data_IF_726577709449
#
_entry.id   IF_726577709449
#
_cell.length_a   1.000
_cell.length_b   1.000
_cell.length_c   1.000
_cell.angle_alpha   90.00
_cell.angle_beta   90.00
_cell.angle_gamma   90.00
#
_symmetry.space_group_name_H-M   'P 1'
#
loop_
_entity.id
_entity.type
_entity.pdbx_description
1 polymer ?
#
# COMPACT_ATOMS: atom_id res chain seq x y z
N UNK A 1 -6.74 -41.04 8.49
CA UNK A 1 -7.50 -40.59 6.91
C UNK A 1 -6.77 -40.50 5.96
N UNK A 2 -6.52 -40.97 4.65
CA UNK A 2 -5.96 -40.77 3.89
C UNK A 2 -7.03 -39.87 2.86
N UNK A 3 -6.60 -38.43 2.54
CA UNK A 3 -6.98 -37.93 1.52
C UNK A 3 -7.64 -38.30 0.33
N UNK A 4 -8.73 -38.02 -0.24
CA UNK A 4 -8.47 -38.37 -1.65
C UNK A 4 -8.38 -37.79 -2.36
N UNK A 5 -8.12 -38.17 -3.90
CA UNK A 5 -7.55 -37.48 -4.84
C UNK A 5 -8.53 -36.25 -5.54
N UNK A 6 -9.87 -36.28 -4.85
CA UNK A 6 -10.75 -35.67 -4.97
C UNK A 6 -10.50 -34.10 -3.85
N UNK A 7 -10.35 -34.72 -2.53
CA UNK A 7 -9.70 -33.64 -1.75
C UNK A 7 -8.56 -32.72 -2.34
N UNK A 8 -7.16 -33.66 -2.55
CA UNK A 8 -6.42 -32.68 -3.26
C UNK A 8 -6.78 -31.82 -4.09
N UNK A 9 -7.58 -32.29 -5.54
CA UNK A 9 -7.77 -31.31 -6.15
C UNK A 9 -8.36 -30.03 -6.08
N UNK A 10 -9.34 -30.15 -4.88
CA UNK A 10 -10.24 -29.45 -4.13
C UNK A 10 -9.66 -28.41 -3.10
N UNK A 11 -8.55 -28.79 -2.48
CA UNK A 11 -7.79 -28.07 -1.86
C UNK A 11 -6.57 -27.39 -2.80
N UNK A 12 -6.36 -27.75 -3.51
CA UNK A 12 -5.31 -27.43 -5.14
C UNK A 12 -6.43 -25.43 -5.40
N UNK A 13 -7.64 -26.18 -5.74
CA UNK A 13 -8.99 -25.07 -6.11
C UNK A 13 -8.53 -23.72 -5.17
N UNK A 14 -8.74 -24.11 -3.94
CA UNK A 14 -8.68 -23.12 -2.53
C UNK A 14 -7.68 -22.70 -2.96
N UNK A 15 -6.64 -22.98 -2.79
CA UNK A 15 -5.09 -22.47 -2.69
C UNK A 15 -4.91 -21.50 -4.01
N UNK A 16 -5.42 -22.24 -5.37
CA UNK A 16 -5.63 -21.08 -6.26
C UNK A 16 -6.22 -19.60 -6.24
N UNK A 17 -7.56 -20.04 -5.46
CA UNK A 17 -8.57 -19.40 -5.35
C UNK A 17 -7.85 -17.79 -4.60
N UNK A 18 -6.95 -18.13 -3.62
CA UNK A 18 -6.52 -17.37 -2.57
C UNK A 18 -4.59 -16.35 -2.74
N UNK A 19 -4.77 -16.78 -4.13
CA UNK A 19 -3.41 -16.61 -4.95
C UNK A 19 -3.52 -15.03 -5.53
N UNK A 20 -4.29 -14.00 -5.58
CA UNK A 20 -4.28 -12.11 -5.59
C UNK A 20 -3.50 -11.16 -4.59
N UNK A 21 -3.61 -10.69 -5.35
CA UNK A 21 -2.75 -9.47 -4.57
C UNK A 21 -3.36 -8.33 -4.38
N UNK A 22 -3.92 -7.78 -3.41
CA UNK A 22 -4.47 -6.15 -3.25
C UNK A 22 -3.52 -4.95 -2.21
N UNK A 23 -3.60 -4.17 -2.96
CA UNK A 23 -2.58 -3.11 -3.00
C UNK A 23 -3.30 -1.94 -2.48
N UNK A 24 -2.89 -0.82 -1.74
CA UNK A 24 -3.37 0.03 -1.38
C UNK A 24 -2.23 0.78 -0.62
N UNK A 25 -2.29 2.39 -1.27
CA UNK A 25 -1.47 3.03 -1.15
C UNK A 25 -1.55 4.41 -0.19
N UNK A 26 -1.57 4.96 0.87
CA UNK A 26 -1.78 6.05 1.31
C UNK A 26 -0.15 6.59 0.90
N UNK A 27 -0.98 7.01 -0.78
CA UNK A 27 0.38 7.83 -1.33
C UNK A 27 1.18 9.22 -0.58
N UNK A 28 0.19 9.71 -0.56
CA UNK A 28 0.46 11.48 -0.10
C UNK A 28 1.59 10.82 1.06
N UNK A 29 1.22 10.28 2.20
CA UNK A 29 1.77 10.24 3.48
C UNK A 29 3.36 9.54 3.10
N UNK A 30 3.28 8.64 2.02
CA UNK A 30 4.68 8.07 2.03
C UNK A 30 5.97 9.11 1.22
N UNK A 31 4.98 9.98 0.04
CA UNK A 31 5.71 11.09 -0.23
C UNK A 31 6.13 11.88 0.54
N UNK A 32 5.19 12.16 1.82
CA UNK A 32 5.34 13.17 2.41
C UNK A 32 6.96 13.25 3.33
N UNK A 33 6.68 11.78 3.93
CA UNK A 33 7.85 11.14 4.46
C UNK A 33 9.19 11.06 3.98
N UNK A 34 9.36 11.28 2.92
CA UNK A 34 10.25 10.94 1.45
C UNK A 34 10.84 12.97 1.63
N UNK A 35 10.15 13.81 1.18
CA UNK A 35 10.09 14.94 1.17
C UNK A 35 10.94 15.60 2.10
N UNK A 36 10.38 15.50 3.73
CA UNK A 36 10.73 15.89 4.86
C UNK A 36 12.63 15.23 5.47
N UNK A 37 12.59 14.15 4.44
CA UNK A 37 13.81 12.99 4.81
C UNK A 37 14.83 13.77 3.85
N UNK A 38 14.04 14.50 2.87
CA UNK A 38 14.85 15.36 1.71
C UNK A 38 15.27 16.24 2.23
N UNK A 39 14.57 17.30 2.09
CA UNK A 39 14.27 18.46 2.17
C UNK A 39 14.57 19.13 3.70
N UNK A 40 13.98 18.34 5.02
CA UNK A 40 13.84 18.75 6.31
C UNK A 40 12.56 18.62 6.89
N UNK A 41 12.71 18.14 7.98
CA UNK A 41 12.00 18.47 8.95
C UNK A 41 10.80 19.41 8.82
N UNK A 42 9.86 19.04 8.30
CA UNK A 42 8.34 20.36 8.71
C UNK A 42 8.13 20.71 6.68
N UNK A 43 9.12 20.21 6.17
CA UNK A 43 9.10 20.81 4.73
C UNK A 43 7.81 20.40 4.37
N UNK A 44 7.17 19.46 4.29
CA UNK A 44 6.05 19.51 3.22
C UNK A 44 4.71 19.70 4.16
N UNK A 45 4.67 20.39 5.01
CA UNK A 45 4.36 20.64 6.34
C UNK A 45 3.76 22.81 5.77
N UNK A 46 4.55 22.69 5.05
CA UNK A 46 4.37 24.27 5.02
C UNK A 46 3.33 24.23 3.54
N UNK A 47 2.69 25.28 3.36
CA UNK A 47 1.78 25.62 2.13
C UNK A 47 2.66 25.84 0.94
N UNK A 48 3.44 26.71 0.87
CA UNK A 48 4.55 26.68 -0.39
C UNK A 48 5.15 25.37 -0.84
N UNK A 49 5.19 24.72 0.26
CA UNK A 49 5.81 23.41 -0.23
C UNK A 49 5.65 22.31 -0.73
N UNK A 50 3.84 21.99 0.51
CA UNK A 50 2.90 21.37 -0.05
C UNK A 50 1.44 21.50 -1.47
N UNK A 51 1.48 22.95 -1.47
CA UNK A 51 0.83 23.13 -2.94
C UNK A 51 1.15 23.79 -4.23
N UNK A 52 2.07 22.82 -4.45
CA UNK A 52 2.86 22.74 -5.61
C UNK A 52 3.25 21.52 -6.40
N UNK A 53 3.29 21.79 -7.72
CA UNK A 53 4.12 20.21 -8.44
C UNK A 53 5.47 19.63 -7.23
N UNK A 54 5.16 18.63 -7.43
CA UNK A 54 5.91 17.65 -6.53
C UNK A 54 6.95 17.10 -7.17
N UNK A 55 8.15 16.90 -6.89
CA UNK A 55 9.09 15.87 -7.48
C UNK A 55 8.75 14.26 -7.28
N UNK A 56 9.16 13.65 -8.47
CA UNK A 56 8.90 12.20 -8.00
C UNK A 56 10.16 11.51 -7.00
N UNK A 57 9.78 11.82 -5.73
CA UNK A 57 10.56 11.01 -4.75
C UNK A 57 10.34 9.36 -4.68
N UNK A 58 9.30 8.96 -4.60
CA UNK A 58 8.62 7.64 -4.33
C UNK A 58 9.31 6.66 -6.10
N UNK A 59 10.02 5.70 -5.48
CA UNK A 59 10.03 4.51 -6.64
C UNK A 59 9.07 3.90 -6.63
N UNK A 60 7.69 3.74 -7.11
CA UNK A 60 6.57 3.15 -7.40
C UNK A 60 6.95 1.45 -7.84
N UNK A 61 8.27 1.69 -8.81
CA UNK A 61 8.45 -0.02 -9.41
C UNK A 61 9.00 -1.06 -8.31
N UNK A 62 9.65 -0.01 -7.81
CA UNK A 62 10.44 -1.00 -6.28
C UNK A 62 9.14 -1.44 -5.41
N UNK A 63 8.04 -0.68 -5.09
CA UNK A 63 6.82 -1.06 -4.69
C UNK A 63 5.85 -2.28 -5.36
N UNK A 64 5.90 -2.15 -6.39
CA UNK A 64 5.15 -2.66 -7.19
C UNK A 64 5.54 -3.85 -7.76
N UNK A 65 7.00 -4.33 -7.76
CA UNK A 65 7.51 -5.67 -7.70
C UNK A 65 7.77 -6.44 -6.17
N UNK A 66 7.37 -5.84 -5.45
CA UNK A 66 7.33 -6.45 -3.64
C UNK A 66 5.92 -7.06 -4.24
N UNK A 67 4.86 -6.33 -4.46
CA UNK A 67 4.05 -6.31 -4.63
C UNK A 67 3.36 -7.53 -5.30
N UNK A 68 3.80 -7.75 -6.79
CA UNK A 68 3.78 -8.86 -7.76
C UNK A 68 5.07 -10.54 -6.94
N UNK A 69 5.59 -10.19 -6.45
CA UNK A 69 6.01 -11.11 -5.51
C UNK A 69 5.14 -11.89 -4.65
N UNK A 70 4.48 -11.47 -4.54
CA UNK A 70 3.20 -12.56 -3.29
C UNK A 70 1.84 -13.12 -4.36
N UNK A 71 2.24 -12.60 -5.15
CA UNK A 71 0.77 -13.52 -6.45
C UNK A 71 0.84 -12.05 -7.59
N UNK A 72 -0.44 -12.73 -8.50
CA UNK A 72 -0.76 -11.23 -9.58
C UNK A 72 -1.68 -10.50 -8.62
N UNK A 73 -1.22 -9.05 -8.80
CA UNK A 73 -1.69 -7.85 -8.62
C UNK A 73 -3.22 -7.78 -9.17
N UNK A 74 -4.50 -7.98 -8.32
CA UNK A 74 -5.64 -8.00 -8.68
C UNK A 74 -6.30 -6.70 -8.82
N UNK A 75 -5.91 -5.71 -7.56
CA UNK A 75 -6.19 -4.74 -6.96
C UNK A 75 -4.86 -3.75 -6.96
N UNK A 76 -5.10 -2.80 -7.08
CA UNK A 76 -3.93 -1.59 -6.69
C UNK A 76 -4.59 -0.14 -6.92
N UNK A 77 -4.61 -0.04 -5.90
CA UNK A 77 -5.26 1.93 -5.48
C UNK A 77 -4.14 2.50 -4.56
N UNK A 78 -3.95 3.72 -5.51
CA UNK A 78 -3.36 4.88 -4.74
C UNK A 78 -3.92 6.10 -4.38
N UNK A 79 -4.12 6.34 -3.41
CA UNK A 79 -5.02 7.32 -2.40
C UNK A 79 -4.12 8.70 -2.23
N UNK A 80 -4.43 9.70 -3.07
CA UNK A 80 -4.00 11.21 -2.79
C UNK A 80 -4.69 12.12 -3.27
N UNK A 81 -4.21 13.36 -3.01
CA UNK A 81 -4.46 14.61 -3.70
C UNK A 81 -3.91 14.43 -5.51
N UNK A 82 -4.16 14.33 -6.39
CA UNK A 82 -3.50 14.10 -7.20
C UNK A 82 -3.16 15.37 -8.34
N UNK A 83 -3.69 16.76 -8.05
CA UNK A 83 -3.31 17.57 -8.94
C UNK A 83 -2.19 18.23 -8.51
N UNK A 84 -1.31 17.87 -7.75
CA UNK A 84 0.12 17.57 -7.26
C UNK A 84 1.40 16.99 -8.25
N UNK A 85 0.91 15.62 -8.36
CA UNK A 85 1.64 14.55 -8.83
C UNK A 85 1.85 14.34 -10.05
N UNK A 86 1.44 14.99 -10.83
CA UNK A 86 1.61 15.36 -12.72
C UNK A 86 2.53 14.08 -12.48
N UNK A 87 3.82 14.67 -12.25
CA UNK A 87 4.80 14.23 -12.93
C UNK A 87 5.08 12.85 -12.30
N UNK A 88 4.38 12.03 -11.51
CA UNK A 88 4.54 10.63 -11.69
C UNK A 88 3.58 9.99 -12.97
N UNK A 89 2.76 10.45 -13.37
CA UNK A 89 1.86 10.16 -14.43
C UNK A 89 2.37 8.85 -15.44
N UNK A 90 3.31 8.87 -15.86
CA UNK A 90 4.12 7.89 -17.44
C UNK A 90 3.88 6.67 -16.04
N UNK A 91 4.93 7.02 -15.01
CA UNK A 91 5.25 5.46 -14.05
C UNK A 91 3.63 4.87 -13.51
N UNK A 92 2.94 5.49 -13.17
CA UNK A 92 1.67 5.41 -12.55
C UNK A 92 0.91 4.12 -13.94
N UNK A 93 0.92 5.38 -15.17
CA UNK A 93 0.08 4.31 -15.88
C UNK A 93 0.88 3.17 -16.62
N UNK A 94 2.10 3.33 -16.62
CA UNK A 94 2.94 1.59 -16.55
C UNK A 94 3.04 0.64 -15.86
N UNK A 95 2.22 1.12 -14.50
CA UNK A 95 1.82 0.55 -12.94
C UNK A 95 0.98 -0.12 -13.10
N UNK A 96 -0.18 -0.17 -14.00
CA UNK A 96 -1.76 -0.16 -13.62
C UNK A 96 -2.18 0.38 -12.65
N UNK A 97 -2.00 1.38 -12.01
CA UNK A 97 -2.17 1.70 -10.43
C UNK A 97 -3.43 2.32 -11.02
N UNK A 98 -4.81 2.18 -10.27
CA UNK A 98 -5.92 2.97 -10.05
C UNK A 98 -6.23 4.40 -9.08
N UNK A 99 -5.70 5.49 -9.44
CA UNK A 99 -5.57 6.94 -8.52
C UNK A 99 -6.83 6.95 -7.96
N UNK A 100 -6.70 7.36 -6.92
CA UNK A 100 -8.30 7.63 -6.28
C UNK A 100 -7.92 9.26 -5.56
N UNK A 101 -8.71 10.23 -6.06
CA UNK A 101 -8.76 11.42 -6.19
C UNK A 101 -9.24 11.65 -4.81
N UNK A 102 -8.42 12.55 -3.85
CA UNK A 102 -9.59 13.06 -2.60
C UNK A 102 -9.03 14.29 -2.76
N UNK A 103 -10.57 14.76 -2.22
CA UNK A 103 -10.58 16.30 -2.11
C UNK A 103 -10.67 16.39 -0.89
N UNK A 104 -9.55 17.51 -0.20
CA UNK A 104 -9.17 17.56 1.46
C UNK A 104 -10.17 19.02 1.61
N UNK A 105 -11.35 18.41 2.68
CA UNK A 105 -11.99 19.53 2.60
C UNK A 105 -11.89 20.48 4.01
N UNK A 106 -10.62 21.74 2.97
CA UNK A 106 -10.53 22.55 4.12
C UNK A 106 -8.92 21.80 5.10
N UNK A 107 -8.66 22.76 6.12
CA UNK A 107 -6.86 22.57 6.53
C UNK A 107 -6.68 21.84 7.89
N UNK A 108 -8.18 21.05 7.53
CA UNK A 108 -8.32 19.90 9.05
C UNK A 108 -8.52 18.54 8.71
N UNK A 109 -8.33 17.86 6.78
CA UNK A 109 -8.45 16.88 6.49
C UNK A 109 -7.60 16.41 6.41
N UNK A 110 -6.44 15.68 7.39
CA UNK A 110 -5.51 15.31 7.23
C UNK A 110 -5.66 13.21 6.90
N UNK A 111 -6.97 13.18 7.65
CA UNK A 111 -7.20 11.73 7.77
C UNK A 111 -8.37 10.97 6.82
N UNK A 112 -8.00 11.78 5.70
CA UNK A 112 -9.29 11.18 4.43
C UNK A 112 -8.85 9.89 3.74
N UNK A 113 -7.44 9.97 3.31
CA UNK A 113 -6.93 8.87 2.60
C UNK A 113 -7.30 7.51 3.36
N UNK A 114 -6.60 7.83 4.73
CA UNK A 114 -6.67 6.84 5.36
C UNK A 114 -8.07 6.12 5.99
N UNK A 115 -8.89 6.76 6.39
CA UNK A 115 -10.47 6.19 6.50
C UNK A 115 -10.35 5.58 5.10
N UNK A 116 -10.50 6.06 3.90
CA UNK A 116 -11.03 5.94 2.50
C UNK A 116 -10.68 4.21 2.26
N UNK A 117 -9.16 4.64 2.11
CA UNK A 117 -8.30 3.43 2.15
C UNK A 117 -8.76 1.81 3.29
N UNK A 118 -8.79 2.18 4.13
CA UNK A 118 -9.43 1.11 5.31
C UNK A 118 -10.87 0.30 4.89
N UNK A 119 -11.46 1.44 4.61
CA UNK A 119 -13.09 1.06 3.77
C UNK A 119 -13.13 0.38 2.53
N UNK A 120 -11.93 0.78 1.53
CA UNK A 120 -12.11 -0.05 0.19
C UNK A 120 -11.24 -1.36 0.91
N UNK A 121 -10.53 -1.66 1.30
CA UNK A 121 -9.44 -2.89 1.73
C UNK A 121 -10.83 -3.61 2.32
N UNK A 122 -11.50 -3.07 3.42
CA UNK A 122 -12.57 -4.18 4.30
C UNK A 122 -13.54 -4.26 3.53
N UNK A 123 -13.76 -3.80 2.44
CA UNK A 123 -15.32 -4.15 1.31
C UNK A 123 -14.32 -5.08 0.33
N UNK A 124 -13.43 -5.05 -0.23
CA UNK A 124 -12.76 -5.74 -1.37
C UNK A 124 -11.80 -7.07 -0.61
N UNK A 125 -12.01 -7.46 0.60
CA UNK A 125 -11.66 -8.33 1.44
C UNK A 125 -13.09 -9.20 1.54
N UNK A 126 -14.08 -8.86 1.83
CA UNK A 126 -15.51 -9.24 1.52
C UNK A 126 -16.14 -9.65 0.11
N UNK A 127 -15.87 -8.81 -0.78
CA UNK A 127 -16.51 -9.16 -2.18
C UNK A 127 -15.67 -10.41 -2.86
N UNK A 128 -14.17 -10.39 -2.59
CA UNK A 128 -13.17 -10.65 -2.88
C UNK A 128 -12.54 -11.67 -2.62
N UNK A 129 -12.93 -13.35 -2.75
CA UNK A 129 -12.69 -14.29 -2.09
C UNK A 129 -10.84 -14.73 -2.60
N UNK A 130 -10.58 -14.29 -3.45
CA UNK A 130 -9.22 -14.84 -4.46
C UNK A 130 -7.93 -13.79 -4.26
N UNK A 131 -8.51 -12.88 -3.20
CA UNK A 131 -7.18 -12.08 -2.46
C UNK A 131 -6.49 -12.89 -1.31
N UNK A 132 -5.46 -13.42 -1.18
CA UNK A 132 -4.82 -14.12 -0.57
C UNK A 132 -4.11 -13.22 0.49
N UNK A 133 -3.36 -12.07 0.12
CA UNK A 133 -2.53 -10.70 0.09
C UNK A 133 -2.84 -9.54 -0.05
N UNK A 134 -2.67 -9.41 1.23
CA UNK A 134 -2.84 -6.89 1.41
C UNK A 134 -1.97 -6.46 1.65
N UNK A 135 -1.68 -5.66 0.51
CA UNK A 135 -0.13 -4.96 1.24
C UNK A 135 -0.88 -3.43 1.02
N UNK A 136 -0.51 -2.91 2.32
CA UNK A 136 -0.71 -1.46 3.02
C UNK A 136 0.94 -0.68 2.53
N UNK A 137 0.79 0.41 1.58
CA UNK A 137 1.53 1.35 1.71
C UNK A 137 1.28 2.49 2.57
N UNK A 138 1.67 2.41 3.65
CA UNK A 138 1.67 3.21 5.00
C UNK A 138 2.57 2.77 6.13
N UNK A 139 2.75 4.40 6.55
CA UNK A 139 3.04 3.71 8.56
C UNK A 139 1.97 4.09 9.73
N UNK A 140 0.97 4.36 9.21
CA UNK A 140 -0.07 5.11 10.32
C UNK A 140 -0.40 3.76 11.29
N UNK A 141 -0.80 4.35 12.53
CA UNK A 141 -0.92 3.06 13.61
C UNK A 141 -2.61 3.27 13.42
N UNK A 142 -2.91 4.33 12.23
CA UNK A 142 -4.55 4.13 11.84
C UNK A 142 -5.26 3.15 11.32
N UNK A 143 -4.42 2.22 10.65
CA UNK A 143 -4.26 1.20 10.07
C UNK A 143 -4.35 -0.44 11.22
N UNK A 144 -4.17 -0.21 12.02
CA UNK A 144 -3.84 -1.35 13.07
C UNK A 144 -5.93 -1.91 12.61
N UNK A 145 -6.92 -1.32 13.20
CA UNK A 145 -8.36 -1.68 12.90
C UNK A 145 -8.31 -2.72 11.70
N UNK A 146 -7.81 -2.42 10.48
CA UNK A 146 -7.92 -3.20 9.32
C UNK A 146 -7.15 -4.07 9.27
N UNK A 147 -5.79 -3.82 10.00
CA UNK A 147 -4.79 -5.07 10.19
C UNK A 147 -5.99 -6.69 10.93
N UNK A 148 -6.70 -6.23 12.05
CA UNK A 148 -7.19 -7.05 12.34
C UNK A 148 -8.51 -7.90 11.52
N UNK A 149 -9.14 -6.81 10.75
CA UNK A 149 -10.16 -7.50 9.93
C UNK A 149 -9.53 -8.48 8.93
N UNK A 150 -8.53 -8.13 8.31
CA UNK A 150 -7.55 -8.72 7.24
C UNK A 150 -7.05 -10.59 7.65
N UNK A 151 -6.48 -9.90 9.08
CA UNK A 151 -6.15 -11.16 9.90
C UNK A 151 -6.79 -12.30 10.21
N UNK A 152 -8.44 -11.72 10.87
CA UNK A 152 -9.71 -11.92 10.97
C UNK A 152 -9.83 -12.94 9.82
N UNK A 153 -10.26 -12.23 8.66
CA UNK A 153 -10.37 -13.27 7.11
C UNK A 153 -9.43 -14.11 6.67
N UNK A 154 -8.54 -14.59 7.89
CA UNK A 154 -7.08 -15.41 7.19
C UNK A 154 -6.40 -15.07 6.02
N UNK A 155 -6.16 -13.76 5.45
CA UNK A 155 -5.43 -13.45 4.67
C UNK A 155 -4.54 -12.79 5.47
N UNK A 156 -3.07 -12.63 4.29
CA UNK A 156 -2.10 -12.25 4.50
C UNK A 156 -1.71 -10.70 4.40
N UNK A 157 -1.49 -10.33 5.56
CA UNK A 157 -0.73 -8.30 5.64
C UNK A 157 -0.03 -8.29 5.49
N UNK A 158 0.80 -7.59 4.68
CA UNK A 158 2.11 -7.15 4.27
C UNK A 158 2.49 -4.67 4.52
N UNK A 159 2.62 -4.75 5.31
CA UNK A 159 2.98 -3.63 5.32
C UNK A 159 4.60 -2.58 4.54
N UNK A 160 4.35 -1.91 3.84
CA UNK A 160 5.50 -1.06 3.64
C UNK A 160 5.59 0.64 4.20
N UNK A 161 6.31 0.67 4.67
CA UNK A 161 6.66 2.29 5.05
C UNK A 161 7.84 2.67 5.10
N UNK A 162 8.47 4.29 5.63
CA UNK A 162 9.61 4.47 5.69
C UNK A 162 10.01 3.95 7.38
N UNK A 163 11.64 3.89 7.20
CA UNK A 163 12.19 3.90 8.76
C UNK A 163 11.60 4.90 9.62
N UNK A 164 11.54 6.46 9.16
CA UNK A 164 11.44 7.62 9.94
C UNK A 164 9.68 8.14 10.24
N UNK A 165 8.99 7.17 9.55
CA UNK A 165 7.64 7.88 9.70
C UNK A 165 6.94 6.47 10.37
N UNK A 166 7.28 5.17 10.21
CA UNK A 166 6.54 3.81 10.57
C UNK A 166 6.50 3.88 12.02
N UNK A 167 5.02 3.87 12.18
CA UNK A 167 4.69 3.31 13.56
C UNK A 167 5.11 2.11 13.97
N UNK A 168 5.66 1.66 15.12
CA UNK A 168 5.69 0.27 15.41
C UNK A 168 4.91 -0.55 16.08
N UNK A 169 4.01 -0.15 16.31
CA UNK A 169 2.96 -1.71 16.29
C UNK A 169 1.91 -1.30 15.32
N UNK A 170 2.04 -0.66 14.54
CA UNK A 170 1.52 -0.74 12.60
C UNK A 170 2.28 -1.56 12.77
N UNK A 171 3.71 -1.65 12.41
CA UNK A 171 4.62 -2.73 11.72
C UNK A 171 4.69 -4.17 12.37
N UNK A 172 4.39 -4.24 13.79
CA UNK A 172 4.05 -5.21 14.13
C UNK A 172 2.77 -6.12 14.20
N UNK A 173 2.27 -5.60 13.73
CA UNK A 173 0.66 -6.07 13.65
C UNK A 173 0.56 -7.11 12.39
N UNK A 174 1.48 -6.27 11.20
CA UNK A 174 1.67 -7.43 9.78
C UNK A 174 2.34 -8.16 10.05
N UNK A 175 1.75 -8.96 8.95
CA UNK A 175 2.81 -10.78 9.20
C UNK A 175 4.24 -10.28 8.53
N UNK A 176 4.13 -9.59 7.83
CA UNK A 176 5.36 -8.94 6.91
C UNK A 176 5.52 -7.45 7.24
N UNK A 177 6.53 -6.68 7.44
CA UNK A 177 6.40 -5.37 7.44
C UNK A 177 8.38 -5.33 6.76
N UNK A 178 8.08 -4.11 5.46
CA UNK A 178 8.66 -4.17 4.73
C UNK A 178 8.91 -2.51 4.55
N UNK A 179 10.72 -2.21 4.95
CA UNK A 179 11.20 -0.47 4.79
C UNK A 179 11.73 0.00 3.55
N UNK A 180 10.58 0.74 2.87
CA UNK A 180 10.47 1.57 1.82
C UNK A 180 12.21 1.90 0.96
N UNK A 181 13.21 1.81 2.37
CA UNK A 181 14.73 2.12 1.41
C UNK A 181 15.14 0.81 1.40
N UNK A 182 14.75 -0.35 1.71
CA UNK A 182 15.23 -1.48 1.84
C UNK A 182 14.88 -2.28 0.21
N UNK A 183 13.43 -1.90 -0.43
CA UNK A 183 12.90 -2.08 -1.20
C UNK A 183 13.42 -1.63 -2.43
N UNK A 184 14.01 -0.26 -2.52
CA UNK A 184 14.59 0.80 -3.41
C UNK A 184 15.99 -0.28 -3.44
N UNK A 185 16.70 0.05 -2.51
CA UNK A 185 18.04 -0.72 -2.55
C UNK A 185 18.16 -1.84 -3.46
N UNK A 186 17.10 -2.71 -2.68
CA UNK A 186 16.94 -4.35 -3.64
C UNK A 186 16.96 -4.25 -4.81
N UNK A 187 15.84 -3.41 -5.33
CA UNK A 187 15.51 -3.19 -7.00
C UNK A 187 16.65 -2.28 -7.52
N UNK A 188 17.43 -2.12 -6.94
CA UNK A 188 18.82 -1.36 -7.57
C UNK A 188 19.83 -2.38 -7.75
N UNK A 189 19.53 -3.13 -6.83
CA UNK A 189 20.70 -4.28 -6.91
C UNK A 189 20.15 -5.37 -7.97
N UNK A 190 18.89 -5.56 -8.05
CA UNK A 190 18.55 -6.77 -9.12
C UNK A 190 18.64 -6.07 -10.18
N UNK A 191 18.93 -4.67 -10.81
CA UNK A 191 18.85 -3.93 -12.18
C UNK A 191 20.15 -4.56 -12.76
#
# INVERSE_FOLDING_TARGET
ARWTQEDRTLNRSLIEENRSVAMYWDFENLHASLAEDRFGEGYYSKPDSRFKVQEPLVDIQAIVELGASFGPIAINRAYCNWQYFGRYRDVLLQTSIELIQLFPPGASAKNGADIKLCLDATEDISRFRHIGSIIIVGGDSDFMPVAQKIKAAGRTLVGVGTRKSTNRHWAKSCHEFRYYENLVEESAMAA
#
